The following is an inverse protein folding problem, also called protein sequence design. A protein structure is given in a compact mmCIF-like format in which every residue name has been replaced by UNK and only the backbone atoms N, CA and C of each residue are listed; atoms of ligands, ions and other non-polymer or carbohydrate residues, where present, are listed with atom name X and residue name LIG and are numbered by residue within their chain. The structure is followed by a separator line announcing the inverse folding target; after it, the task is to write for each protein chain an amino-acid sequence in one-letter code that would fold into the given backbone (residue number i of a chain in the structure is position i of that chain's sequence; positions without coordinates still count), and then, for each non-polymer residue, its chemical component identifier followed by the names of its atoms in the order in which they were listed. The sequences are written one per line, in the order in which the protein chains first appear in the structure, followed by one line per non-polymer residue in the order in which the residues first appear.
data_IF_788406626955
#
_entry.id   IF_788406626955
#
_cell.length_a   1.000
_cell.length_b   1.000
_cell.length_c   1.000
_cell.angle_alpha   90.00
_cell.angle_beta   90.00
_cell.angle_gamma   90.00
#
_symmetry.space_group_name_H-M   'P 1'
#
loop_
_entity.id
_entity.type
_entity.pdbx_description
1 polymer ?
#
# COMPACT_ATOMS: atom_id res chain seq x y z
N UNK A 1 -44.85 14.33 -0.13
CA UNK A 1 -44.64 14.11 -1.94
C UNK A 1 -44.03 15.22 -2.66
N UNK A 2 -43.13 15.00 -3.28
CA UNK A 2 -42.34 13.93 -4.18
C UNK A 2 -41.30 14.63 -4.59
N UNK A 3 -40.14 14.31 -3.86
CA UNK A 3 -38.97 14.62 -5.14
C UNK A 3 -37.84 14.06 -4.70
N UNK A 4 -37.78 13.25 -3.67
CA UNK A 4 -36.35 12.16 -3.45
C UNK A 4 -37.16 10.75 -4.04
N UNK A 5 -38.08 10.97 -4.92
CA UNK A 5 -37.90 9.34 -5.54
C UNK A 5 -37.63 9.39 -7.04
N UNK A 6 -37.51 10.61 -8.04
CA UNK A 6 -36.94 10.86 -9.10
C UNK A 6 -35.16 10.50 -9.32
N UNK A 7 -34.40 10.58 -7.96
CA UNK A 7 -33.25 10.49 -8.00
C UNK A 7 -32.49 9.04 -7.57
N UNK A 8 -33.87 8.13 -7.38
CA UNK A 8 -33.25 6.81 -6.87
C UNK A 8 -33.47 6.20 -8.02
N UNK A 9 -34.44 6.23 -8.89
CA UNK A 9 -34.80 5.89 -10.64
C UNK A 9 -33.74 6.11 -11.49
N UNK A 10 -33.06 7.08 -11.39
CA UNK A 10 -31.90 7.23 -12.31
C UNK A 10 -30.52 6.62 -12.18
N UNK A 11 -30.26 6.02 -10.57
CA UNK A 11 -29.09 4.98 -10.40
C UNK A 11 -29.22 3.63 -10.38
N UNK A 12 -30.78 2.98 -11.02
CA UNK A 12 -31.00 1.88 -11.37
C UNK A 12 -30.80 1.29 -12.47
N UNK A 13 -30.71 2.18 -13.40
CA UNK A 13 -30.71 1.85 -15.05
C UNK A 13 -29.01 1.89 -15.65
N UNK A 14 -28.18 2.32 -14.41
CA UNK A 14 -26.69 2.17 -15.12
C UNK A 14 -26.70 0.68 -15.78
N UNK A 15 -27.60 0.00 -16.71
CA UNK A 15 -27.23 -1.17 -17.43
C UNK A 15 -26.40 -2.22 -16.58
N UNK A 16 -26.46 -3.60 -16.29
CA UNK A 16 -25.33 -4.22 -15.48
C UNK A 16 -24.50 -4.37 -17.12
N UNK A 17 -24.71 -4.11 -17.98
CA UNK A 17 -23.67 -3.70 -19.14
C UNK A 17 -22.06 -2.31 -19.01
N UNK A 18 -22.89 -1.81 -18.41
CA UNK A 18 -22.06 -0.08 -18.00
C UNK A 18 -21.14 -0.81 -16.93
N UNK A 19 -22.01 -1.27 -15.97
CA UNK A 19 -21.47 -1.34 -14.64
C UNK A 19 -19.95 -2.97 -14.98
N UNK A 20 -20.18 -3.82 -15.99
CA UNK A 20 -18.96 -4.63 -16.18
C UNK A 20 -18.17 -4.08 -16.94
N UNK A 21 -18.45 -2.94 -18.11
CA UNK A 21 -17.27 -2.28 -18.97
C UNK A 21 -16.58 -1.34 -17.62
N UNK A 22 -16.96 -0.75 -16.81
CA UNK A 22 -16.09 0.40 -15.96
C UNK A 22 -15.39 -0.78 -15.23
N UNK A 23 -15.61 -1.81 -14.86
CA UNK A 23 -14.78 -2.92 -13.91
C UNK A 23 -13.45 -3.60 -14.75
N UNK A 24 -14.22 -3.61 -15.66
CA UNK A 24 -12.83 -3.93 -16.78
C UNK A 24 -12.10 -2.97 -17.21
N UNK A 25 -12.33 -1.72 -17.72
CA UNK A 25 -11.39 -0.51 -18.12
C UNK A 25 -10.51 -0.39 -17.02
N UNK A 26 -10.90 -0.52 -15.64
CA UNK A 26 -10.43 -0.32 -14.29
C UNK A 26 -9.53 -1.62 -13.91
N UNK A 27 -9.36 -2.64 -14.42
CA UNK A 27 -9.30 -3.53 -14.56
C UNK A 27 -8.06 -3.87 -15.64
N UNK A 28 -7.95 -3.49 -16.78
CA UNK A 28 -7.13 -3.24 -17.81
C UNK A 28 -6.12 -2.09 -17.36
N UNK A 29 -6.84 -0.89 -16.90
CA UNK A 29 -5.95 0.04 -16.35
C UNK A 29 -4.89 -0.32 -15.19
N UNK A 30 -4.95 -1.11 -14.00
CA UNK A 30 -4.61 -2.16 -12.99
C UNK A 30 -3.42 -2.85 -13.84
N UNK A 31 -3.47 -3.83 -14.96
CA UNK A 31 -2.93 -4.81 -15.48
C UNK A 31 -1.83 -3.95 -16.11
N UNK A 32 -2.17 -2.82 -16.81
CA UNK A 32 -0.97 -1.91 -17.28
C UNK A 32 0.00 -1.27 -16.31
N UNK A 33 -0.36 -0.79 -15.67
CA UNK A 33 0.33 -0.36 -14.22
C UNK A 33 1.44 -1.50 -14.04
N UNK A 34 1.08 -2.57 -13.58
CA UNK A 34 1.79 -4.14 -13.08
C UNK A 34 2.59 -3.89 -14.03
N UNK A 35 2.44 -4.06 -15.25
CA UNK A 35 3.50 -4.17 -16.84
C UNK A 35 4.20 -2.46 -16.70
N UNK A 36 3.76 -1.09 -16.64
CA UNK A 36 4.63 -0.28 -17.04
C UNK A 36 5.52 0.00 -15.51
N UNK A 37 5.19 -0.32 -14.45
CA UNK A 37 6.23 -0.18 -13.37
C UNK A 37 7.42 -0.84 -13.31
N UNK A 38 7.44 -2.25 -13.53
CA UNK A 38 8.48 -3.50 -13.62
C UNK A 38 9.39 -2.57 -15.36
N UNK A 39 8.86 -2.41 -15.70
CA UNK A 39 9.36 -1.77 -17.41
C UNK A 39 10.43 -0.63 -16.62
N UNK A 40 9.46 0.45 -16.40
CA UNK A 40 9.75 2.07 -16.03
C UNK A 40 11.08 1.51 -14.97
N UNK A 41 11.26 0.53 -14.03
CA UNK A 41 12.04 0.61 -12.91
C UNK A 41 13.60 0.11 -13.79
N UNK A 42 13.12 -0.50 -14.61
CA UNK A 42 14.48 -1.71 -15.44
C UNK A 42 14.72 -0.42 -16.24
N UNK A 43 14.25 0.01 -17.00
CA UNK A 43 14.86 1.34 -17.74
C UNK A 43 15.49 2.37 -16.64
N UNK A 44 14.75 2.97 -15.68
CA UNK A 44 15.69 3.43 -14.95
C UNK A 44 16.94 2.91 -14.62
N UNK A 45 16.84 2.07 -13.99
CA UNK A 45 17.88 1.07 -13.17
C UNK A 45 18.84 0.88 -14.50
N UNK A 46 18.89 0.72 -15.78
CA UNK A 46 19.69 0.44 -17.10
C UNK A 46 20.34 1.96 -17.55
N UNK A 47 19.37 3.18 -17.28
CA UNK A 47 20.09 4.49 -17.54
C UNK A 47 21.63 4.49 -16.20
N UNK A 48 20.98 4.09 -15.25
CA UNK A 48 21.89 3.81 -14.13
C UNK A 48 23.46 3.55 -14.62
N UNK A 49 23.10 2.11 -14.88
CA UNK A 49 24.04 1.07 -15.24
C UNK A 49 25.08 1.66 -16.23
N UNK A 50 24.22 2.44 -17.32
CA UNK A 50 24.95 2.51 -18.04
C UNK A 50 25.55 4.21 -18.24
N UNK A 51 25.48 4.48 -17.50
CA UNK A 51 26.51 5.71 -16.96
C UNK A 51 25.49 6.91 -17.73
N UNK A 52 24.30 6.73 -18.17
CA UNK A 52 23.19 8.06 -18.36
C UNK A 52 22.98 8.85 -17.76
N UNK A 53 22.99 8.58 -16.42
CA UNK A 53 23.36 9.10 -15.06
C UNK A 53 23.93 9.48 -14.95
N UNK A 54 24.59 10.80 -14.38
CA UNK A 54 26.23 10.53 -13.85
C UNK A 54 25.81 10.42 -12.43
N UNK A 55 27.09 9.55 -12.25
CA UNK A 55 27.52 9.08 -10.48
C UNK A 55 27.38 10.22 -9.93
N UNK A 56 27.51 11.23 -9.66
CA UNK A 56 27.56 12.58 -8.70
C UNK A 56 25.79 13.01 -8.67
N UNK A 57 25.05 12.62 -9.62
CA UNK A 57 23.48 12.76 -9.45
C UNK A 57 22.52 11.77 -8.46
N UNK A 58 23.53 10.61 -9.06
CA UNK A 58 22.92 9.18 -8.21
C UNK A 58 23.35 9.22 -6.85
N UNK A 59 24.49 9.39 -6.52
CA UNK A 59 24.98 9.66 -4.98
C UNK A 59 24.00 9.85 -4.56
N UNK A 60 23.95 11.71 -4.93
CA UNK A 60 22.87 12.50 -4.51
C UNK A 60 21.62 12.27 -4.28
N UNK A 61 20.85 11.69 -5.61
CA UNK A 61 19.82 12.07 -5.45
C UNK A 61 18.81 10.68 -5.89
N UNK A 62 19.51 9.13 -5.90
CA UNK A 62 19.14 8.41 -5.61
C UNK A 62 19.51 7.54 -4.86
N UNK A 63 20.60 7.53 -3.98
CA UNK A 63 20.59 7.08 -2.63
C UNK A 63 20.24 7.90 -1.46
N UNK A 64 19.53 7.25 -0.42
CA UNK A 64 19.18 7.84 0.40
C UNK A 64 20.23 7.59 1.84
N UNK A 65 20.91 9.02 1.77
CA UNK A 65 21.74 8.87 3.18
C UNK A 65 21.11 9.37 3.93
N UNK A 66 21.29 9.05 5.49
CA UNK A 66 20.45 9.52 6.27
C UNK A 66 21.16 10.15 7.24
N UNK A 67 22.71 10.77 6.98
CA UNK A 67 23.73 11.66 8.04
C UNK A 67 23.08 12.88 6.85
N UNK A 68 22.75 13.13 5.80
CA UNK A 68 22.63 14.37 5.03
C UNK A 68 21.30 13.62 3.89
N UNK A 69 20.16 13.69 4.58
CA UNK A 69 18.79 13.31 3.94
C UNK A 69 18.52 14.68 3.26
N UNK A 70 18.30 14.51 1.65
CA UNK A 70 17.40 15.57 0.96
C UNK A 70 16.35 14.98 0.82
N UNK A 71 15.22 15.59 0.18
CA UNK A 71 13.65 16.13 0.11
C UNK A 71 13.47 15.02 -1.32
N UNK A 72 14.68 15.28 -2.15
CA UNK A 72 14.35 14.10 -3.21
C UNK A 72 14.92 13.16 -3.33
N UNK A 73 16.07 12.87 -2.80
CA UNK A 73 16.75 11.31 -2.31
C UNK A 73 14.96 10.79 -0.97
N UNK A 74 14.33 11.19 -0.69
CA UNK A 74 13.33 10.67 0.05
C UNK A 74 11.72 10.01 -1.25
N UNK A 75 12.38 10.42 -2.26
CA UNK A 75 11.57 9.69 -3.05
C UNK A 75 12.12 9.15 -3.98
N UNK A 76 13.37 9.57 -4.78
CA UNK A 76 13.80 8.51 -5.61
C UNK A 76 14.55 7.54 -5.47
N UNK A 77 15.20 7.28 -4.07
CA UNK A 77 15.76 6.16 -3.40
C UNK A 77 15.01 4.92 -3.72
N UNK A 78 13.56 5.31 -3.52
CA UNK A 78 12.97 3.99 -3.53
C UNK A 78 12.55 3.33 -4.75
N UNK A 79 13.41 3.77 -5.82
CA UNK A 79 13.03 3.18 -7.37
C UNK A 79 14.45 3.43 -8.09
N UNK A 80 15.28 2.80 -7.29
CA UNK A 80 16.92 2.63 -7.70
C UNK A 80 17.12 1.61 -6.66
N UNK A 81 18.19 0.74 -7.41
CA UNK A 81 18.70 -0.71 -6.62
C UNK A 81 20.40 -0.64 -6.69
N UNK A 82 20.91 -0.87 -5.93
CA UNK A 82 22.22 -1.46 -6.18
C UNK A 82 22.49 -2.42 -7.22
N UNK A 83 23.29 -1.17 -8.10
CA UNK A 83 23.98 -2.04 -9.20
C UNK A 83 25.33 -3.24 -9.16
N UNK A 84 25.60 -3.42 -8.48
CA UNK A 84 26.32 -4.58 -7.85
C UNK A 84 25.29 -6.20 -7.62
N UNK A 85 24.24 -5.98 -7.20
CA UNK A 85 23.63 -6.41 -6.46
C UNK A 85 21.80 -6.78 -7.38
N UNK A 86 22.74 -6.97 -8.88
CA UNK A 86 21.04 -7.46 -9.64
C UNK A 86 20.20 -8.15 -9.42
N UNK A 87 20.69 -9.21 -8.58
CA UNK A 87 19.12 -9.79 -8.09
C UNK A 87 18.20 -9.36 -7.06
N UNK A 88 18.58 -7.99 -6.22
CA UNK A 88 17.85 -7.89 -5.67
C UNK A 88 16.83 -6.70 -6.05
N UNK A 89 16.75 -6.33 -7.62
CA UNK A 89 15.78 -5.42 -8.40
C UNK A 89 14.56 -6.97 -8.93
N UNK A 90 15.65 -8.05 -9.23
CA UNK A 90 14.67 -8.78 -9.86
C UNK A 90 13.54 -10.13 -8.65
N UNK A 91 13.90 -10.15 -7.40
CA UNK A 91 13.79 -10.44 -6.66
C UNK A 91 12.14 -9.78 -5.95
N UNK A 92 12.11 -8.64 -6.39
CA UNK A 92 11.42 -7.11 -6.24
C UNK A 92 10.56 -6.97 -6.71
N UNK A 93 10.55 -7.17 -7.93
CA UNK A 93 10.17 -6.78 -9.46
C UNK A 93 8.74 -8.24 -9.81
N UNK A 94 9.45 -9.78 -9.39
CA UNK A 94 8.88 -10.52 -9.05
C UNK A 94 7.82 -10.82 -7.96
N UNK A 95 8.28 -10.58 -6.98
CA UNK A 95 7.08 -10.37 -5.90
C UNK A 95 6.31 -9.37 -5.85
N UNK A 96 6.50 -7.93 -6.22
CA UNK A 96 5.61 -7.04 -6.92
C UNK A 96 4.48 -7.45 -7.51
N UNK A 97 5.43 -8.09 -8.81
CA UNK A 97 4.22 -8.48 -10.00
C UNK A 97 3.37 -9.81 -8.84
N UNK A 98 3.29 -10.28 -8.80
CA UNK A 98 3.12 -11.69 -7.79
C UNK A 98 1.95 -11.08 -7.05
N UNK A 99 2.31 -10.31 -5.95
CA UNK A 99 1.22 -9.51 -5.10
C UNK A 99 0.43 -8.85 -5.96
N UNK A 100 0.56 -7.77 -6.78
CA UNK A 100 -0.18 -7.38 -7.81
C UNK A 100 -1.12 -8.02 -8.20
N UNK A 101 -0.96 -9.26 -8.78
CA UNK A 101 -2.28 -10.35 -9.24
C UNK A 101 -2.93 -10.97 -8.44
N UNK A 102 -2.32 -11.20 -7.57
CA UNK A 102 -3.35 -11.59 -6.15
C UNK A 102 -4.15 -10.36 -6.28
N UNK A 103 -3.82 -9.24 -5.72
CA UNK A 103 -4.67 -8.26 -5.45
C UNK A 103 -5.58 -7.94 -6.83
N UNK A 104 -5.11 -8.04 -7.46
CA UNK A 104 -5.91 -8.00 -8.89
C UNK A 104 -7.47 -8.91 -8.41
N UNK A 105 -6.84 -10.41 -8.68
CA UNK A 105 -7.70 -11.56 -8.11
C UNK A 105 -9.05 -11.36 -7.11
N UNK A 106 -7.97 -10.74 -6.43
CA UNK A 106 -9.33 -10.35 -4.60
C UNK A 106 -9.99 -9.59 -5.24
N UNK A 107 -9.31 -8.19 -5.37
CA UNK A 107 -10.64 -7.23 -5.96
C UNK A 107 -11.25 -7.11 -7.30
N UNK A 108 -11.09 -7.83 -8.06
CA UNK A 108 -11.80 -7.95 -9.26
C UNK A 108 -12.38 -8.90 -10.00
N UNK A 109 -11.79 -10.35 -9.39
CA UNK A 109 -12.66 -11.47 -9.61
C UNK A 109 -13.61 -11.76 -8.02
N UNK A 110 -12.91 -12.21 -7.03
CA UNK A 110 -13.04 -12.55 -5.64
C UNK A 110 -14.03 -11.99 -4.77
N UNK A 111 -14.13 -10.39 -4.89
CA UNK A 111 -14.71 -9.56 -4.29
C UNK A 111 -16.34 -9.42 -5.09
N UNK A 112 -16.30 -9.23 -6.25
CA UNK A 112 -17.79 -8.82 -7.00
C UNK A 112 -18.52 -11.12 -6.82
N UNK A 113 -17.87 -12.00 -6.90
CA UNK A 113 -18.33 -13.35 -7.00
C UNK A 113 -18.83 -13.36 -4.91
N UNK A 114 -18.47 -12.83 -4.19
CA UNK A 114 -18.72 -12.88 -2.98
C UNK A 114 -20.04 -11.72 -2.61
N UNK A 115 -20.39 -10.90 -3.66
CA UNK A 115 -21.30 -9.64 -3.53
C UNK A 115 -20.32 -8.60 -2.68
N UNK A 116 -18.83 -8.57 -2.80
CA UNK A 116 -18.28 -7.93 -1.80
C UNK A 116 -17.86 -6.33 -2.30
N UNK A 117 -18.39 -5.06 -2.37
CA UNK A 117 -18.81 -4.10 -3.20
C UNK A 117 -17.38 -3.41 -2.22
N UNK A 118 -16.34 -2.52 -2.90
CA UNK A 118 -15.66 -1.50 -2.63
C UNK A 118 -15.96 -0.43 -3.45
N UNK A 119 -16.04 0.96 -3.45
CA UNK A 119 -15.75 2.35 -4.42
C UNK A 119 -14.86 2.07 -5.10
N UNK A 120 -15.15 1.82 -6.55
CA UNK A 120 -14.32 2.13 -7.72
C UNK A 120 -13.36 2.14 -7.87
N UNK A 121 -13.07 3.64 -7.16
CA UNK A 121 -11.89 4.54 -7.26
C UNK A 121 -11.10 4.49 -6.17
N UNK A 122 -11.17 3.10 -5.06
CA UNK A 122 -10.19 3.06 -4.62
C UNK A 122 -9.33 2.33 -4.91
N UNK A 123 -8.92 1.46 -5.93
CA UNK A 123 -7.98 0.83 -5.42
C UNK A 123 -6.54 2.35 -6.80
N UNK A 124 -7.11 2.88 -7.85
CA UNK A 124 -6.24 3.60 -8.34
C UNK A 124 -5.90 4.71 -7.47
N UNK A 125 -6.62 5.24 -6.22
CA UNK A 125 -6.13 5.95 -4.99
C UNK A 125 -5.14 5.56 -4.32
N UNK A 126 -5.47 4.60 -3.72
CA UNK A 126 -4.80 3.92 -2.80
C UNK A 126 -3.23 3.50 -3.51
N UNK A 127 -2.99 3.31 -5.03
CA UNK A 127 -2.12 3.09 -5.58
C UNK A 127 -1.19 4.39 -6.19
N UNK A 128 -2.11 5.50 -6.26
CA UNK A 128 -1.92 6.57 -6.46
C UNK A 128 -0.73 7.19 -5.32
N UNK A 129 -1.16 7.05 -3.96
CA UNK A 129 -0.77 7.34 -2.54
C UNK A 129 0.52 6.57 -2.46
N UNK A 130 0.30 5.21 -2.90
CA UNK A 130 1.94 4.19 -2.92
C UNK A 130 3.15 4.71 -3.40
N UNK A 131 2.57 5.09 -4.73
CA UNK A 131 3.36 5.49 -5.22
C UNK A 131 3.98 6.86 -5.70
N UNK A 132 3.18 7.76 -4.95
CA UNK A 132 3.67 8.96 -5.26
C UNK A 132 3.91 9.65 -3.54
N UNK A 133 3.04 9.24 -2.47
CA UNK A 133 3.55 10.15 -1.17
C UNK A 133 3.67 9.06 -0.21
N UNK A 134 3.69 8.04 -0.31
CA UNK A 134 4.18 6.84 0.74
C UNK A 134 5.11 6.62 0.95
N UNK A 135 6.37 6.59 -0.67
CA UNK A 135 7.65 6.58 -0.57
C UNK A 135 8.54 7.78 0.38
N UNK A 136 8.54 9.27 0.66
CA UNK A 136 8.55 9.93 1.49
C UNK A 136 8.52 9.83 3.10
N UNK A 137 7.08 9.09 3.07
CA UNK A 137 6.96 8.63 4.32
C UNK A 137 7.88 7.40 4.83
N UNK A 138 8.25 6.22 4.05
CA UNK A 138 8.69 4.99 4.25
C UNK A 138 10.26 5.69 4.70
N UNK A 139 10.74 6.59 3.49
CA UNK A 139 12.27 7.22 4.01
C UNK A 139 12.52 8.17 5.02
N UNK A 140 11.36 8.73 5.31
CA UNK A 140 11.46 9.64 6.80
C UNK A 140 11.17 8.65 8.22
N UNK A 141 10.53 7.56 8.19
CA UNK A 141 10.46 7.03 8.97
C UNK A 141 11.83 6.21 9.32
N UNK A 142 12.36 5.95 7.80
CA UNK A 142 13.50 5.08 8.19
C UNK A 142 14.55 6.15 8.93
N UNK A 143 15.15 7.24 8.13
CA UNK A 143 15.78 7.76 9.03
C UNK A 143 15.63 8.21 10.57
N UNK A 144 14.06 8.55 11.21
CA UNK A 144 14.12 8.38 12.34
C UNK A 144 14.50 7.54 13.05
N UNK A 145 14.01 6.13 12.55
CA UNK A 145 14.39 5.17 13.50
C UNK A 145 16.08 4.41 13.92
N UNK A 146 16.69 5.27 12.13
CA UNK A 146 18.21 5.32 12.48
C UNK A 146 18.69 6.07 13.50
N UNK A 147 18.17 7.53 13.86
CA UNK A 147 19.12 8.51 14.22
C UNK A 147 18.45 7.98 15.97
N UNK A 148 17.30 7.76 16.23
CA UNK A 148 16.73 7.14 17.51
C UNK A 148 16.44 5.92 17.62
N UNK A 149 16.76 5.16 17.45
CA UNK A 149 16.78 3.28 17.56
C UNK A 149 18.22 2.96 17.93
N UNK A 150 19.06 3.11 17.54
CA UNK A 150 20.04 2.79 18.53
C UNK A 150 21.02 1.69 17.22
N UNK A 151 20.34 1.70 16.11
CA UNK A 151 20.77 1.14 15.23
C UNK A 151 21.50 1.74 14.08
N UNK A 152 22.47 3.18 14.30
CA UNK A 152 23.02 4.01 13.56
C UNK A 152 24.47 3.48 12.83
N UNK A 153 25.24 2.35 13.80
CA UNK A 153 26.06 2.18 13.06
C UNK A 153 25.86 0.67 11.78
N UNK A 154 24.47 0.18 11.76
CA UNK A 154 24.21 -0.93 10.91
C UNK A 154 23.92 -0.80 9.45
N UNK A 155 22.86 0.72 9.27
CA UNK A 155 22.63 1.17 8.08
C UNK A 155 22.35 2.36 7.88
N UNK A 156 23.65 2.91 7.10
CA UNK A 156 24.12 4.02 6.87
C UNK A 156 22.95 4.96 5.54
N UNK A 157 22.84 4.10 4.83
CA UNK A 157 21.85 4.57 3.12
C UNK A 157 20.75 3.48 3.27
N UNK A 158 19.80 4.26 2.50
CA UNK A 158 19.07 3.13 2.03
C UNK A 158 18.23 3.78 0.55
N UNK A 159 18.34 2.45 -0.46
CA UNK A 159 17.52 2.23 -2.08
C UNK A 159 17.05 1.52 -1.93
N UNK A 160 16.09 1.11 -2.83
CA UNK A 160 15.23 0.35 -3.04
C UNK A 160 13.96 -0.33 -2.56
N UNK A 161 13.41 -0.82 -3.83
CA UNK A 161 11.76 -0.86 -4.00
C UNK A 161 10.83 -1.62 -3.12
N UNK A 162 11.61 -2.25 -2.01
CA UNK A 162 11.16 -3.13 -1.14
C UNK A 162 10.05 -2.70 -0.21
N UNK A 163 10.27 -1.17 0.12
CA UNK A 163 9.43 -1.10 0.84
C UNK A 163 7.85 -0.54 0.35
N UNK A 164 7.91 -0.25 -0.86
CA UNK A 164 6.95 -0.25 -1.55
C UNK A 164 5.92 -2.04 -2.26
N UNK A 165 7.05 -3.17 -2.23
CA UNK A 165 6.59 -4.51 -2.39
C UNK A 165 5.91 -4.75 -0.85
N UNK A 166 6.66 -4.05 0.06
CA UNK A 166 6.07 -4.32 1.31
C UNK A 166 4.18 -3.68 1.69
N UNK A 167 4.09 -2.66 1.33
CA UNK A 167 2.94 -1.77 1.10
C UNK A 167 1.86 -2.80 0.47
N UNK A 168 2.14 -3.25 -0.71
CA UNK A 168 1.26 -3.98 -1.50
C UNK A 168 1.17 -5.37 -0.57
N UNK A 169 2.02 -5.73 -0.04
CA UNK A 169 1.84 -6.42 1.29
C UNK A 169 0.91 -6.10 1.84
N UNK A 170 1.16 -5.55 2.72
CA UNK A 170 0.14 -4.87 3.43
C UNK A 170 -1.26 -4.60 2.94
N UNK A 171 -1.15 -4.30 1.58
CA UNK A 171 -2.74 -3.81 0.95
C UNK A 171 -3.28 -5.01 0.60
N UNK A 172 -2.58 -6.41 0.35
CA UNK A 172 -3.09 -7.80 0.05
C UNK A 172 -3.90 -8.22 1.58
N UNK A 173 -3.03 -7.77 2.68
CA UNK A 173 -3.35 -8.46 3.55
C UNK A 173 -4.53 -7.51 4.15
N UNK A 174 -4.94 -6.37 4.08
CA UNK A 174 -6.32 -5.50 3.76
C UNK A 174 -7.14 -6.05 3.82
N UNK A 175 -7.50 -6.13 2.25
CA UNK A 175 -8.02 -7.03 1.27
C UNK A 175 -8.55 -8.27 1.76
N UNK A 176 -7.81 -9.24 2.20
CA UNK A 176 -8.11 -10.31 2.75
C UNK A 176 -8.73 -10.05 4.43
N UNK A 177 -8.18 -9.30 5.25
CA UNK A 177 -9.15 -9.08 6.23
C UNK A 177 -10.73 -8.60 6.24
N UNK A 178 -10.29 -7.53 5.27
CA UNK A 178 -11.66 -6.82 4.94
C UNK A 178 -12.24 -7.81 4.73
N UNK A 179 -12.19 -8.91 3.64
CA UNK A 179 -13.28 -9.83 3.09
C UNK A 179 -13.59 -10.82 4.39
N UNK A 180 -12.77 -11.68 4.82
CA UNK A 180 -13.11 -12.64 6.28
C UNK A 180 -13.80 -11.87 7.21
N UNK A 181 -13.99 -10.68 7.25
CA UNK A 181 -14.63 -9.75 8.37
C UNK A 181 -15.82 -9.17 7.77
N UNK A 182 -16.35 -9.12 6.86
CA UNK A 182 -17.22 -8.99 5.81
C UNK A 182 -18.14 -10.46 5.60
N UNK A 183 -17.75 -11.88 5.53
CA UNK A 183 -18.37 -12.71 5.54
C UNK A 183 -18.63 -13.25 6.80
N UNK A 184 -17.62 -12.95 7.80
CA UNK A 184 -18.19 -13.41 9.38
C UNK A 184 -19.49 -12.38 10.22
N UNK A 185 -19.59 -10.72 9.76
CA UNK A 185 -20.29 -10.26 10.15
C UNK A 185 -21.79 -10.99 9.01
N UNK A 186 -21.98 -11.03 7.79
CA UNK A 186 -23.01 -11.41 7.03
C UNK A 186 -23.27 -12.71 7.61
N UNK A 187 -22.89 -13.81 8.10
CA UNK A 187 -23.02 -14.94 8.89
C UNK A 187 -23.91 -14.27 10.09
N UNK A 188 -22.88 -13.93 11.08
CA UNK A 188 -23.42 -13.21 11.80
C UNK A 188 -25.15 -12.42 11.27
N UNK A 189 -25.03 -11.87 11.07
CA UNK A 189 -26.76 -11.18 10.81
C UNK A 189 -27.34 -12.04 10.70
N UNK A 190 -27.38 -13.36 10.05
CA UNK A 190 -27.75 -14.10 9.13
C UNK A 190 -28.63 -15.16 10.19
N UNK A 191 -27.49 -15.72 11.37
CA UNK A 191 -28.04 -16.33 12.29
C UNK A 191 -28.93 -15.41 13.43
N UNK A 192 -30.08 -15.94 13.96
CA UNK A 192 -30.60 -15.54 15.07
C UNK A 192 -29.68 -16.31 16.21
N UNK A 193 -29.00 -15.58 17.03
CA UNK A 193 -28.05 -16.41 17.96
C UNK A 193 -27.99 -15.33 19.35
N UNK A 194 -27.65 -16.10 20.42
CA UNK A 194 -27.24 -15.71 21.21
C UNK A 194 -26.10 -15.14 21.12
N UNK A 195 -25.71 -14.03 22.42
CA UNK A 195 -24.39 -13.22 22.81
C UNK A 195 -23.13 -14.09 22.55
N UNK A 196 -23.06 -15.36 23.59
CA UNK A 196 -21.98 -16.82 23.45
C UNK A 196 -21.87 -16.92 22.07
N UNK A 197 -23.02 -17.54 20.99
CA UNK A 197 -22.37 -17.65 19.91
C UNK A 197 -21.80 -16.36 19.11
N UNK A 198 -21.95 -15.23 19.12
CA UNK A 198 -21.74 -14.14 18.56
C UNK A 198 -20.11 -14.38 18.66
N UNK A 199 -19.62 -14.19 20.21
CA UNK A 199 -18.87 -14.00 20.64
C UNK A 199 -17.57 -14.94 20.31
N UNK A 200 -17.95 -16.11 19.71
CA UNK A 200 -17.24 -17.65 19.30
C UNK A 200 -17.00 -17.38 17.80
N UNK A 201 -17.85 -16.35 17.12
CA UNK A 201 -17.98 -16.25 15.30
C UNK A 201 -16.24 -15.11 15.62
N UNK A 202 -16.39 -14.34 16.38
CA UNK A 202 -15.23 -13.17 16.60
C UNK A 202 -13.66 -13.87 16.63
N UNK A 203 -13.55 -14.88 17.80
CA UNK A 203 -12.53 -15.45 17.79
C UNK A 203 -11.51 -15.80 16.70
N UNK A 204 -11.94 -16.27 15.62
CA UNK A 204 -11.47 -16.57 14.55
C UNK A 204 -11.27 -15.34 13.68
N UNK A 205 -11.71 -14.90 13.47
CA UNK A 205 -11.44 -13.22 13.13
C UNK A 205 -10.04 -12.58 13.38
N UNK A 206 -9.97 -12.78 14.91
CA UNK A 206 -9.48 -11.60 15.87
C UNK A 206 -8.19 -12.55 15.75
N UNK A 207 -8.04 -13.77 15.26
CA UNK A 207 -6.70 -14.97 15.68
C UNK A 207 -6.26 -14.81 13.83
N UNK A 208 -6.85 -14.81 12.91
CA UNK A 208 -6.57 -14.51 11.53
C UNK A 208 -6.00 -12.83 11.62
N UNK A 209 -6.61 -11.91 11.75
CA UNK A 209 -5.95 -10.56 11.48
C UNK A 209 -4.70 -10.25 12.27
N UNK A 210 -4.52 -11.12 13.85
CA UNK A 210 -3.62 -10.81 14.29
C UNK A 210 -2.30 -11.83 13.82
N UNK A 211 -3.04 -13.07 13.22
CA UNK A 211 -1.70 -13.86 12.36
C UNK A 211 -1.58 -13.13 11.12
N UNK A 212 -2.49 -12.75 10.51
CA UNK A 212 -1.64 -11.31 9.08
C UNK A 212 -1.18 -10.84 9.82
N UNK A 213 -0.96 -9.89 10.58
CA UNK A 213 0.05 -8.93 10.99
C UNK A 213 1.31 -9.49 11.95
N UNK A 214 1.23 -10.70 12.92
CA UNK A 214 2.51 -10.90 13.56
C UNK A 214 3.44 -11.44 12.36
N UNK A 215 3.07 -11.89 11.59
CA UNK A 215 4.32 -13.27 10.48
C UNK A 215 4.37 -12.24 9.65
N UNK A 216 4.00 -11.31 9.26
CA UNK A 216 4.84 -10.41 8.20
C UNK A 216 5.79 -9.26 9.41
N UNK A 217 5.55 -8.77 10.12
CA UNK A 217 5.98 -8.18 11.49
C UNK A 217 7.35 -8.96 11.78
N UNK A 218 7.17 -10.52 11.85
CA UNK A 218 8.47 -11.46 12.64
C UNK A 218 9.28 -11.87 11.18
N UNK A 219 8.66 -11.46 9.94
CA UNK A 219 9.93 -12.30 8.96
C UNK A 219 10.51 -10.82 9.04
N UNK A 220 9.50 -9.23 8.99
CA UNK A 220 10.57 -8.07 8.90
C UNK A 220 11.73 -8.09 9.90
N UNK A 221 10.97 -8.20 10.98
CA UNK A 221 12.43 -8.00 12.24
C UNK A 221 13.24 -9.21 12.54
N UNK A 222 13.30 -10.10 11.94
CA UNK A 222 14.43 -11.59 11.87
C UNK A 222 15.35 -11.00 10.58
N UNK A 223 15.08 -10.21 9.92
CA UNK A 223 15.59 -9.38 9.11
C UNK A 223 16.48 -8.35 9.11
N UNK A 224 16.76 -7.94 10.37
CA UNK A 224 17.64 -6.99 11.02
C UNK A 224 18.56 -7.62 10.90
N UNK A 225 19.73 -8.18 10.54
CA UNK A 225 20.62 -8.55 10.37
C UNK A 225 21.34 -9.11 8.54
N UNK A 226 20.11 -8.84 7.84
CA UNK A 226 20.45 -8.47 6.66
C UNK A 226 20.87 -7.23 5.66
N UNK A 227 21.42 -7.06 4.77
CA UNK A 227 22.05 -5.90 4.74
C UNK A 227 20.19 -4.77 3.95
N UNK A 228 19.54 -5.52 4.61
CA UNK A 228 18.07 -5.13 4.53
C UNK A 228 17.29 -3.70 5.49
N UNK A 229 16.69 -2.88 4.80
CA UNK A 229 16.39 -2.22 5.62
C UNK A 229 14.68 -1.92 6.31
N UNK A 230 14.44 -2.87 7.15
CA UNK A 230 13.62 -3.26 7.88
C UNK A 230 12.99 -2.37 8.44
N UNK A 231 13.20 -1.31 8.98
CA UNK A 231 12.35 -0.07 8.82
C UNK A 231 11.77 0.53 7.78
N UNK A 232 12.09 0.20 6.60
CA UNK A 232 11.60 0.88 5.31
C UNK A 232 9.99 -0.36 4.62
N UNK A 233 10.45 -1.52 5.30
CA UNK A 233 9.39 -2.53 5.12
C UNK A 233 8.67 -2.46 5.70
N UNK A 234 8.66 -2.59 7.09
CA UNK A 234 7.61 -2.63 8.10
C UNK A 234 6.81 -1.13 7.88
N UNK A 235 7.76 0.30 8.06
CA UNK A 235 6.89 1.07 7.28
C UNK A 235 6.03 1.00 6.36
N UNK A 236 6.37 0.54 4.78
CA UNK A 236 5.67 0.26 4.09
C UNK A 236 4.49 -0.54 4.04
N UNK A 237 5.00 -2.41 5.07
CA UNK A 237 3.68 -2.77 5.37
C UNK A 237 2.34 -1.47 6.21
N UNK A 238 3.00 -1.39 6.95
CA UNK A 238 2.00 -0.87 8.04
C UNK A 238 0.96 0.44 7.06
N UNK A 239 1.47 1.40 6.14
CA UNK A 239 0.70 1.49 5.11
C UNK A 239 0.41 1.51 3.96
N UNK A 240 0.53 -0.05 4.17
CA UNK A 240 -0.01 -0.96 3.40
C UNK A 240 -1.52 -1.21 3.58
N UNK A 241 -1.39 -1.23 4.95
CA UNK A 241 -2.40 -2.08 5.82
C UNK A 241 -3.70 -0.44 6.08
N UNK A 242 -2.95 0.40 6.80
CA UNK A 242 -3.80 1.58 6.96
C UNK A 242 -4.32 2.58 5.91
N UNK A 243 -3.44 2.83 4.98
CA UNK A 243 -4.02 3.58 3.74
C UNK A 243 -5.28 3.52 3.11
N UNK A 244 -5.48 1.86 2.74
CA UNK A 244 -6.85 1.55 1.98
C UNK A 244 -7.99 1.57 3.04
N UNK A 245 -8.43 1.43 4.35
CA UNK A 245 -9.82 1.78 5.22
C UNK A 245 -9.89 3.27 5.04
N UNK A 246 -8.75 4.23 5.17
CA UNK A 246 -9.23 5.74 4.85
C UNK A 246 -9.42 5.99 3.65
N UNK A 247 -9.04 5.50 2.63
CA UNK A 247 -9.65 5.66 1.21
C UNK A 247 -10.63 5.47 0.83
N UNK A 248 -10.89 3.84 1.36
CA UNK A 248 -12.33 3.54 1.21
C UNK A 248 -13.25 4.32 1.83
N UNK A 249 -13.23 4.58 3.35
CA UNK A 249 -14.15 5.29 3.80
C UNK A 249 -14.10 6.71 3.45
N UNK A 250 -13.09 7.20 2.80
CA UNK A 250 -13.41 8.73 2.26
C UNK A 250 -14.07 8.60 1.24
N UNK A 251 -14.41 7.03 0.40
CA UNK A 251 -14.85 7.44 -1.17
C UNK A 251 -16.25 7.16 -0.79
N UNK A 252 -17.14 6.39 0.45
CA UNK A 252 -17.94 5.70 1.04
C UNK A 252 -18.72 6.61 1.60
N UNK A 253 -18.02 7.48 2.10
CA UNK A 253 -18.44 8.78 3.15
C UNK A 253 -19.13 9.79 2.05
N UNK A 254 -20.14 10.42 1.77
CA UNK A 254 -20.72 11.77 0.95
C UNK A 254 -20.34 13.04 1.86
N UNK A 255 -20.41 12.73 3.23
CA UNK A 255 -20.52 14.31 4.10
C UNK A 255 -18.56 14.67 3.24
N UNK A 256 -18.64 16.18 3.04
CA UNK A 256 -17.15 16.71 2.96
C UNK A 256 -16.63 16.83 4.08
N UNK A 257 -16.97 17.14 5.75
CA UNK A 257 -16.26 17.03 6.37
C UNK A 257 -15.33 15.23 6.99
N UNK A 258 -15.84 14.63 6.90
CA UNK A 258 -15.47 12.96 6.65
C UNK A 258 -14.11 12.83 5.65
N UNK A 259 -14.79 13.83 4.00
CA UNK A 259 -13.51 13.59 3.09
C UNK A 259 -12.32 14.53 3.35
N UNK A 260 -12.25 15.61 4.03
CA UNK A 260 -11.60 16.57 4.49
C UNK A 260 -10.34 15.99 5.40
N UNK A 261 -11.33 15.24 6.85
CA UNK A 261 -10.85 14.66 8.25
C UNK A 261 -9.54 13.71 7.43
N UNK A 262 -9.71 12.78 6.04
CA UNK A 262 -9.58 11.66 5.50
C UNK A 262 -8.23 11.99 4.96
N UNK A 263 -8.49 13.17 4.08
CA UNK A 263 -7.62 13.77 3.48
C UNK A 263 -6.30 14.43 4.52
N UNK A 264 -6.85 15.32 5.41
CA UNK A 264 -5.69 15.49 6.75
C UNK A 264 -5.03 14.58 7.42
N UNK A 265 -5.70 13.08 7.56
CA UNK A 265 -5.24 12.22 8.28
C UNK A 265 -4.02 11.43 7.40
N UNK A 266 -4.39 11.59 6.08
CA UNK A 266 -3.36 11.03 4.87
C UNK A 266 -1.54 11.95 4.69
N UNK A 267 -2.54 12.87 5.02
CA UNK A 267 -1.22 14.44 5.00
C UNK A 267 0.17 14.31 5.59
N UNK A 268 -1.25 14.02 7.13
CA UNK A 268 -0.42 13.34 8.76
C UNK A 268 0.05 12.43 8.32
N UNK A 269 -0.51 11.38 8.03
CA UNK A 269 0.48 10.25 8.44
C UNK A 269 1.65 10.11 7.66
N UNK A 270 1.42 10.50 6.40
CA UNK A 270 2.55 11.17 5.14
C UNK A 270 3.66 12.09 5.69
N UNK A 271 3.45 13.36 5.69
CA UNK A 271 4.07 14.59 5.59
C UNK A 271 4.85 14.48 7.24
N UNK A 272 4.39 13.91 8.24
CA UNK A 272 4.56 14.55 9.54
C UNK A 272 6.10 13.71 9.66
N UNK A 273 6.36 12.13 9.66
CA UNK A 273 7.89 11.65 9.31
C UNK A 273 8.70 12.04 8.55
N UNK A 274 8.26 12.67 7.18
CA UNK A 274 8.87 13.49 6.40
C UNK A 274 9.77 15.17 7.31
N UNK A 275 8.41 15.42 8.19
CA UNK A 275 8.88 16.90 8.52
C UNK A 275 10.07 16.27 9.90
N UNK A 276 9.58 15.19 10.68
CA UNK A 276 10.16 14.62 11.85
C UNK A 276 11.58 14.63 11.36
N UNK A 277 12.18 13.93 10.38
CA UNK A 277 13.29 13.59 9.96
C UNK A 277 14.35 14.98 10.12
N UNK A 278 13.88 15.84 8.97
CA UNK A 278 14.41 17.00 9.04
C UNK A 278 14.86 17.72 10.21
N UNK A 279 13.94 17.42 10.99
CA UNK A 279 14.47 17.99 12.76
C UNK A 279 15.43 17.07 13.34
N UNK A 280 15.59 15.96 13.05
CA UNK A 280 16.47 15.54 14.21
C UNK A 280 17.95 14.73 13.28
#
# INVERSE_FOLDING_TARGET
MDNKQEDQNFDDERSAGDIRKINLIHGILFLLMVICVPAILYLLQSFVINGSIPDEIVIKYFILDYDDPNFVSYFLSNYIHNPLNPGHIEDNLRTFILISVVIYGEFFLVFPALDLHMPKKTVPIIYFIFFFLVPFSVSGISVIFRNTGGFADEVKYSLGFSGIVWEFMGFLMFLSSFMFARLITRKICRTSHSEKSVNMEYFPFLFFVAFLIFIPVYIIIFDINSNVNPFAHLAGFSYGWLIPPVVASMLIYGDIRHKVSNIILILLLTGIPVLTSFAI
#
